data_IF_468032776965
#
_entry.id   IF_468032776965
#
_cell.length_a   1.000
_cell.length_b   1.000
_cell.length_c   1.000
_cell.angle_alpha   90.00
_cell.angle_beta   90.00
_cell.angle_gamma   90.00
#
_symmetry.space_group_name_H-M   'P 1'
#
loop_
_entity.id
_entity.type
_entity.pdbx_description
1 polymer ?
#
# COMPACT_ATOMS: atom_id res chain seq x y z
N UNK A 1 6.46 1.79 -12.92
CA UNK A 1 5.49 1.06 -11.83
C UNK A 1 6.61 1.06 -10.67
N UNK A 2 6.38 1.73 -10.03
CA UNK A 2 7.22 1.93 -8.27
C UNK A 2 7.39 1.26 -7.85
N UNK A 3 7.89 0.48 -7.28
CA UNK A 3 7.97 -0.41 -6.24
C UNK A 3 7.15 -1.24 -5.57
N UNK A 4 6.09 -0.19 -4.75
CA UNK A 4 4.77 -0.14 -4.25
C UNK A 4 3.45 -1.02 -5.47
N UNK A 5 3.51 0.10 -6.30
CA UNK A 5 2.48 -0.41 -7.72
C UNK A 5 3.41 -1.74 -8.30
N UNK A 6 4.64 -2.57 -8.35
CA UNK A 6 4.97 -3.50 -9.05
C UNK A 6 4.31 -4.76 -8.07
N UNK A 7 4.47 -4.63 -6.50
CA UNK A 7 3.99 -5.27 -5.76
C UNK A 7 2.68 -5.51 -5.84
N UNK A 8 2.04 -4.31 -5.77
CA UNK A 8 0.77 -4.71 -5.64
C UNK A 8 -0.36 -4.82 -7.06
N UNK A 9 0.44 -5.21 -8.25
CA UNK A 9 -0.31 -5.39 -9.53
C UNK A 9 0.73 -6.46 -9.86
N UNK A 10 1.65 -6.52 -9.58
CA UNK A 10 2.35 -8.42 -9.89
C UNK A 10 2.25 -9.61 -8.69
N UNK A 11 1.59 -9.23 -7.33
CA UNK A 11 1.15 -10.31 -6.57
C UNK A 11 -0.09 -10.97 -6.94
N UNK A 12 -0.59 -10.93 -8.16
CA UNK A 12 -1.57 -11.57 -9.09
C UNK A 12 -0.78 -12.53 -9.02
N UNK A 13 0.68 -13.15 -9.16
CA UNK A 13 0.69 -14.57 -9.82
C UNK A 13 1.17 -15.46 -8.36
N UNK A 14 1.58 -14.47 -7.05
CA UNK A 14 1.10 -15.75 -5.54
C UNK A 14 -0.33 -15.10 -4.89
N UNK A 15 -1.27 -14.98 -5.85
CA UNK A 15 -2.62 -15.18 -4.92
C UNK A 15 -2.78 -16.46 -5.40
N UNK A 16 -1.88 -17.86 -4.71
CA UNK A 16 -2.98 -18.52 -4.57
C UNK A 16 -4.34 -18.29 -5.02
N UNK A 17 -5.08 -18.90 -6.15
CA UNK A 17 -6.35 -18.27 -6.37
C UNK A 17 -7.19 -18.60 -5.29
N UNK A 18 -7.18 -17.57 -4.63
CA UNK A 18 -8.16 -18.34 -3.45
C UNK A 18 -9.60 -17.85 -4.00
N UNK A 19 -10.15 -19.26 -4.31
CA UNK A 19 -11.61 -19.78 -5.01
C UNK A 19 -12.70 -19.13 -3.73
N UNK A 20 -13.42 -18.37 -3.92
CA UNK A 20 -14.31 -17.96 -2.76
C UNK A 20 -14.99 -19.39 -2.52
N UNK A 21 -15.64 -19.81 -1.06
CA UNK A 21 -16.66 -20.61 -0.43
C UNK A 21 -17.73 -20.10 -1.04
N UNK A 22 -18.10 -19.06 -1.53
CA UNK A 22 -19.12 -18.43 -1.74
C UNK A 22 -19.05 -17.43 -2.62
N UNK A 23 -19.66 -17.34 -3.71
CA UNK A 23 -19.40 -16.71 -4.94
C UNK A 23 -21.05 -16.01 -4.84
N UNK A 24 -20.75 -14.23 -4.20
CA UNK A 24 -21.22 -13.48 -4.31
C UNK A 24 -22.48 -13.28 -5.90
N UNK A 25 -23.20 -13.39 -5.66
CA UNK A 25 -24.44 -13.30 -6.70
C UNK A 25 -23.22 -12.67 -8.09
N UNK A 26 -23.09 -13.34 -9.72
CA UNK A 26 -22.51 -12.28 -10.27
C UNK A 26 -23.47 -11.13 -10.77
N UNK A 27 -21.95 -9.66 -10.81
CA UNK A 27 -22.75 -8.81 -11.28
C UNK A 27 -23.48 -7.83 -10.84
N UNK A 28 -22.93 -7.02 -9.66
CA UNK A 28 -24.31 -6.18 -9.01
C UNK A 28 -23.24 -4.95 -8.66
N UNK A 29 -21.81 -4.79 -9.35
CA UNK A 29 -21.00 -3.13 -9.22
C UNK A 29 -22.39 -2.13 -9.01
N UNK A 30 -22.19 -1.31 -8.15
CA UNK A 30 -23.33 -0.33 -8.10
C UNK A 30 -22.48 0.90 -8.19
N UNK A 31 -22.95 2.01 -8.66
CA UNK A 31 -22.21 3.41 -9.13
C UNK A 31 -22.77 4.67 -7.91
N UNK A 32 -22.18 5.37 -7.30
CA UNK A 32 -22.40 6.57 -6.18
C UNK A 32 -21.99 7.69 -7.11
N UNK A 33 -23.41 8.43 -7.52
CA UNK A 33 -22.67 9.70 -8.24
C UNK A 33 -21.42 10.79 -6.95
N UNK A 34 -20.79 11.00 -7.44
CA UNK A 34 -19.62 11.93 -6.56
C UNK A 34 -19.67 12.99 -7.24
N UNK A 35 -19.14 14.21 -6.41
CA UNK A 35 -18.67 15.27 -6.51
C UNK A 35 -17.21 15.50 -6.61
N UNK A 36 -16.80 15.85 -8.11
CA UNK A 36 -15.63 15.96 -8.21
C UNK A 36 -14.56 16.72 -7.30
N UNK A 37 -14.72 17.74 -6.87
CA UNK A 37 -13.92 18.80 -5.90
C UNK A 37 -15.04 18.93 -4.38
N UNK A 38 -14.47 18.39 -3.49
CA UNK A 38 -15.18 18.69 -2.38
C UNK A 38 -14.62 19.96 -1.54
N UNK A 39 -13.72 20.37 -2.18
CA UNK A 39 -13.19 22.02 -1.36
C UNK A 39 -13.41 23.42 -2.85
N UNK A 40 -13.84 23.08 -3.40
CA UNK A 40 -14.75 24.17 -4.26
C UNK A 40 -15.93 24.02 -4.39
N UNK A 41 -16.75 24.68 -3.93
CA UNK A 41 -18.95 24.52 -3.78
C UNK A 41 -19.10 24.81 -4.91
N UNK A 42 -18.01 25.88 -5.66
CA UNK A 42 -18.71 26.46 -7.17
C UNK A 42 -18.49 25.53 -8.55
N UNK A 43 -17.33 24.02 -8.43
CA UNK A 43 -17.23 22.96 -8.77
C UNK A 43 -18.54 22.60 -8.38
N UNK A 44 -19.34 22.19 -9.85
CA UNK A 44 -21.04 21.38 -9.61
C UNK A 44 -20.39 20.00 -10.50
N UNK A 45 -19.09 19.80 -11.05
CA UNK A 45 -18.34 18.49 -11.51
C UNK A 45 -18.84 17.54 -11.35
N UNK A 46 -19.43 16.19 -11.32
CA UNK A 46 -19.04 14.84 -10.63
C UNK A 46 -18.79 14.20 -11.29
N UNK A 47 -18.42 12.73 -10.91
CA UNK A 47 -18.03 12.15 -11.14
C UNK A 47 -18.70 10.49 -11.61
N UNK A 48 -18.81 9.21 -11.69
CA UNK A 48 -19.41 7.60 -10.92
C UNK A 48 -18.22 7.41 -10.38
N UNK A 49 -18.35 6.78 -8.81
CA UNK A 49 -17.55 5.95 -8.36
C UNK A 49 -18.43 5.13 -8.16
N UNK A 50 -17.63 3.98 -7.91
CA UNK A 50 -18.00 2.62 -8.03
C UNK A 50 -17.53 2.09 -6.49
N UNK A 51 -18.61 1.06 -5.84
CA UNK A 51 -18.74 0.77 -5.37
C UNK A 51 -19.76 -1.00 -5.59
N UNK A 52 -19.02 -1.86 -4.05
CA UNK A 52 -19.83 -3.14 -3.84
C UNK A 52 -20.35 -3.27 -2.56
N UNK A 53 -21.55 -4.27 -2.44
CA UNK A 53 -22.30 -3.99 -1.62
C UNK A 53 -22.76 -5.58 -1.55
N UNK A 54 -22.16 -6.32 -0.21
CA UNK A 54 -22.69 -7.73 0.39
C UNK A 54 -23.25 -7.02 1.46
N UNK A 55 -25.09 -8.00 1.00
CA UNK A 55 -25.87 -7.67 2.25
C UNK A 55 -26.45 -8.96 2.70
N UNK A 56 -25.80 -9.91 2.64
CA UNK A 56 -25.82 -11.78 3.20
C UNK A 56 -26.12 -11.44 4.52
N UNK A 57 -25.60 -10.55 5.64
CA UNK A 57 -25.46 -10.92 6.82
C UNK A 57 -26.13 -9.33 7.29
N UNK A 58 -26.63 -8.64 6.67
CA UNK A 58 -27.44 -7.01 6.78
C UNK A 58 -28.77 -7.37 7.75
N UNK A 59 -28.78 -6.78 8.97
CA UNK A 59 -29.96 -6.70 9.74
C UNK A 59 -30.16 -4.97 10.00
N UNK A 60 -31.42 -4.67 9.11
CA UNK A 60 -31.58 -2.93 8.66
C UNK A 60 -31.95 -2.70 10.57
N UNK A 61 -31.94 -3.53 10.80
CA UNK A 61 -32.58 -2.92 12.86
C UNK A 61 -31.53 -2.76 13.56
N UNK A 62 -30.27 -3.38 13.18
CA UNK A 62 -28.95 -3.32 13.85
C UNK A 62 -27.95 -1.99 13.08
N UNK A 63 -28.59 -1.58 12.06
CA UNK A 63 -28.04 -0.61 10.95
C UNK A 63 -26.73 -0.52 11.46
N UNK A 64 -25.64 -1.42 11.01
CA UNK A 64 -24.59 -1.25 11.12
C UNK A 64 -23.50 -1.45 9.50
N UNK A 65 -22.91 -1.37 9.79
CA UNK A 65 -21.79 -1.08 8.19
C UNK A 65 -20.70 -1.29 8.39
N UNK A 66 -19.41 -2.03 7.81
CA UNK A 66 -18.42 -2.69 7.76
C UNK A 66 -18.19 -1.57 6.12
N UNK A 67 -17.72 -0.24 6.48
CA UNK A 67 -17.00 0.79 5.15
C UNK A 67 -15.81 -0.42 4.88
N UNK A 68 -15.62 -0.78 4.28
CA UNK A 68 -14.06 -1.23 3.46
C UNK A 68 -13.90 -0.26 2.25
N UNK A 69 -12.34 0.46 2.60
CA UNK A 69 -11.96 1.62 2.09
C UNK A 69 -11.13 1.02 1.09
N UNK A 70 -11.22 1.39 -0.25
CA UNK A 70 -10.65 0.84 -1.33
C UNK A 70 -9.48 1.74 -1.72
N UNK A 71 -8.20 1.27 -2.04
CA UNK A 71 -6.93 1.66 -1.88
C UNK A 71 -6.34 1.57 -3.43
N UNK A 72 -5.32 1.25 -3.53
CA UNK A 72 -4.41 1.90 -5.05
C UNK A 72 -4.83 0.37 -6.10
N UNK A 73 -5.90 0.52 -6.35
CA UNK A 73 -6.19 -0.62 -7.21
C UNK A 73 -7.64 -0.99 -7.65
N UNK A 74 -8.24 -1.26 -8.70
CA UNK A 74 -9.75 -1.92 -8.72
C UNK A 74 -10.13 -2.82 -7.64
N UNK A 75 -11.62 -2.32 -6.89
CA UNK A 75 -11.85 -3.07 -6.58
C UNK A 75 -12.47 -4.71 -7.13
N UNK A 76 -12.60 -5.71 -6.13
CA UNK A 76 -12.93 -7.21 -6.45
C UNK A 76 -14.22 -7.32 -6.05
N UNK A 77 -15.27 -8.43 -6.39
CA UNK A 77 -16.48 -8.62 -5.95
C UNK A 77 -15.99 -9.91 -4.10
N UNK A 78 -14.79 -10.88 -4.61
CA UNK A 78 -13.76 -11.07 -3.68
C UNK A 78 -13.87 -10.24 -2.31
N UNK A 79 -13.66 -9.05 -2.65
CA UNK A 79 -13.49 -7.82 -1.23
C UNK A 79 -14.34 -7.86 -0.30
N UNK A 80 -15.25 -7.66 -0.54
CA UNK A 80 -16.58 -7.89 0.10
C UNK A 80 -17.18 -8.99 0.61
N UNK A 81 -16.02 -10.09 0.15
CA UNK A 81 -16.35 -11.99 0.73
C UNK A 81 -15.77 -12.58 2.08
N UNK A 82 -16.21 -13.63 1.89
CA UNK A 82 -15.57 -14.57 3.02
C UNK A 82 -14.02 -14.51 3.12
N UNK A 83 -13.07 -14.33 1.92
CA UNK A 83 -11.34 -14.08 2.68
C UNK A 83 -11.26 -13.05 3.90
N UNK A 84 -11.84 -12.36 3.48
CA UNK A 84 -11.43 -10.97 4.66
C UNK A 84 -12.50 -10.82 5.71
N UNK A 85 -11.95 -10.69 7.26
CA UNK A 85 -12.04 -10.03 8.07
C UNK A 85 -13.33 -8.96 8.61
N UNK A 86 -13.75 -8.58 7.56
CA UNK A 86 -14.69 -7.87 7.53
C UNK A 86 -16.08 -8.84 7.14
N UNK A 87 -16.43 -9.71 6.15
CA UNK A 87 -17.47 -10.43 6.82
C UNK A 87 -17.51 -11.16 7.68
N UNK A 88 -16.63 -11.50 8.36
CA UNK A 88 -16.48 -12.35 9.96
C UNK A 88 -16.95 -11.49 10.55
N UNK A 89 -16.77 -10.13 10.30
CA UNK A 89 -17.21 -8.91 11.69
C UNK A 89 -18.83 -8.79 10.81
N UNK A 90 -19.30 -8.65 9.69
CA UNK A 90 -20.60 -8.58 9.61
C UNK A 90 -21.31 -9.41 10.07
N UNK A 91 -20.76 -11.00 9.59
CA UNK A 91 -21.79 -12.19 10.00
C UNK A 91 -22.24 -11.99 11.92
N UNK A 92 -21.08 -11.59 12.53
CA UNK A 92 -21.59 -11.50 14.08
C UNK A 92 -22.17 -10.12 14.48
N UNK A 93 -21.99 -9.08 13.98
CA UNK A 93 -22.67 -7.82 14.50
C UNK A 93 -24.00 -7.11 12.96
N UNK A 94 -24.75 -8.60 12.38
CA UNK A 94 -25.08 -8.33 11.44
C UNK A 94 -25.22 -6.79 10.75
N UNK A 95 -24.10 -6.97 10.23
CA UNK A 95 -23.88 -5.39 9.63
C UNK A 95 -23.47 -5.79 7.91
N UNK A 96 -23.75 -4.37 7.36
CA UNK A 96 -23.90 -4.28 5.72
C UNK A 96 -22.38 -3.88 5.17
N UNK A 97 -22.03 -5.30 4.61
CA UNK A 97 -20.34 -4.68 4.37
C UNK A 97 -20.49 -4.13 3.01
N UNK A 98 -20.06 -3.20 2.92
CA UNK A 98 -19.82 -2.15 1.64
C UNK A 98 -18.19 -2.05 1.29
N UNK A 99 -17.50 -1.66 0.22
CA UNK A 99 -16.61 -1.25 0.10
C UNK A 99 -16.36 -0.19 -1.32
N UNK A 100 -15.93 1.04 -0.74
CA UNK A 100 -16.04 2.04 -1.90
C UNK A 100 -14.40 1.94 -2.62
N UNK A 101 -14.62 2.41 -3.92
CA UNK A 101 -13.37 2.18 -4.34
C UNK A 101 -12.87 3.62 -4.54
N UNK A 102 -11.58 3.64 -4.73
CA UNK A 102 -10.97 4.69 -4.43
C UNK A 102 -11.04 5.57 -5.47
N UNK A 103 -11.11 6.90 -5.86
CA UNK A 103 -11.01 7.84 -7.35
C UNK A 103 -9.90 7.70 -7.17
N UNK A 104 -9.85 7.82 -8.39
CA UNK A 104 -8.86 7.68 -9.76
C UNK A 104 -8.09 5.77 -9.97
N UNK A 105 -8.98 5.18 -9.26
CA UNK A 105 -8.69 3.71 -9.56
C UNK A 105 -9.98 3.02 -9.89
N UNK A 106 -9.52 1.68 -10.30
CA UNK A 106 -10.61 1.00 -11.35
C UNK A 106 -10.98 1.96 -12.54
N UNK A 107 -12.87 1.52 -12.06
CA UNK A 107 -13.57 2.16 -12.93
C UNK A 107 -13.99 3.04 -12.12
N UNK A 108 -13.23 4.54 -11.62
CA UNK A 108 -13.69 5.48 -10.70
C UNK A 108 -13.04 6.49 -11.08
N UNK A 109 -12.65 6.77 -11.94
CA UNK A 109 -11.78 8.09 -12.78
C UNK A 109 -12.62 8.91 -13.46
N UNK A 110 -12.26 10.18 -12.47
CA UNK A 110 -12.76 11.34 -13.23
C UNK A 110 -12.39 11.39 -14.67
N UNK A 111 -13.30 12.18 -15.30
CA UNK A 111 -12.81 12.45 -17.27
C UNK A 111 -13.50 13.90 -16.95
N UNK A 112 -12.11 14.67 -17.75
CA UNK A 112 -11.18 14.50 -18.40
C UNK A 112 -10.33 13.87 -17.08
N UNK A 113 -8.71 13.31 -17.06
CA UNK A 113 -7.90 13.00 -15.74
C UNK A 113 -7.72 14.27 -15.69
N UNK A 114 -7.76 14.56 -14.54
CA UNK A 114 -6.72 15.66 -14.09
C UNK A 114 -6.47 14.89 -12.81
N UNK A 115 -5.02 14.88 -12.23
CA UNK A 115 -4.16 14.89 -11.07
C UNK A 115 -4.86 15.76 -10.05
N UNK A 116 -4.97 16.88 -10.00
CA UNK A 116 -5.14 17.76 -9.02
C UNK A 116 -6.35 17.40 -8.27
N UNK A 117 -7.18 16.62 -8.63
CA UNK A 117 -8.09 16.24 -7.56
C UNK A 117 -8.22 14.51 -7.38
N UNK A 118 -6.64 14.35 -7.31
CA UNK A 118 -6.11 13.08 -6.48
C UNK A 118 -5.57 13.34 -5.66
N UNK A 119 -6.16 13.34 -4.41
CA UNK A 119 -5.79 13.59 -3.00
C UNK A 119 -6.30 12.69 -1.60
N UNK A 120 -5.70 12.10 -1.11
CA UNK A 120 -6.21 11.86 0.41
C UNK A 120 -7.15 12.49 1.10
N UNK A 121 -6.97 14.16 0.80
CA UNK A 121 -7.94 14.86 1.62
C UNK A 121 -9.29 14.51 0.22
N UNK A 122 -9.34 14.76 -0.71
CA UNK A 122 -10.56 14.23 -1.74
C UNK A 122 -11.56 12.92 -1.37
N UNK A 123 -10.50 11.82 -1.04
CA UNK A 123 -10.77 10.81 -0.70
C UNK A 123 -11.50 10.09 0.56
N UNK A 124 -10.81 11.06 1.48
CA UNK A 124 -11.44 10.98 2.56
C UNK A 124 -13.06 11.91 2.77
N UNK A 125 -13.06 12.81 2.20
CA UNK A 125 -14.31 13.80 1.88
C UNK A 125 -15.50 13.09 0.93
N UNK A 126 -14.99 11.85 0.09
CA UNK A 126 -15.78 10.96 -0.72
C UNK A 126 -16.19 9.81 0.01
N UNK A 127 -15.49 9.07 1.32
CA UNK A 127 -16.24 8.79 2.18
C UNK A 127 -17.26 9.44 3.28
N UNK A 128 -16.81 10.66 3.34
CA UNK A 128 -17.98 11.21 4.53
C UNK A 128 -19.45 11.21 3.40
N UNK A 129 -19.67 11.46 2.33
CA UNK A 129 -20.34 12.01 1.23
C UNK A 129 -21.28 10.61 0.86
N UNK A 130 -20.43 9.25 0.70
CA UNK A 130 -20.92 8.27 0.68
C UNK A 130 -21.40 7.45 1.87
N UNK A 131 -21.13 8.05 3.20
CA UNK A 131 -21.12 7.81 4.54
C UNK A 131 -23.14 7.90 4.83
N UNK A 132 -23.06 9.26 4.04
CA UNK A 132 -24.17 9.86 3.96
C UNK A 132 -25.25 8.93 2.90
N UNK A 133 -24.75 8.45 2.17
CA UNK A 133 -25.54 8.22 1.52
C UNK A 133 -26.57 6.63 1.51
N UNK A 134 -25.34 5.74 2.67
CA UNK A 134 -25.24 4.87 3.55
C UNK A 134 -26.62 4.45 3.90
N UNK A 135 -26.56 5.51 4.79
CA UNK A 135 -27.30 6.14 6.03
C UNK A 135 -28.61 6.11 5.50
N UNK A 136 -28.83 7.23 4.17
CA UNK A 136 -30.02 7.43 3.30
C UNK A 136 -30.92 6.22 2.73
N UNK A 137 -30.00 5.30 2.34
CA UNK A 137 -30.28 3.95 1.77
C UNK A 137 -30.27 2.69 2.22
N UNK A 138 -29.54 2.68 3.15
CA UNK A 138 -29.36 1.36 3.62
C UNK A 138 -29.91 1.13 4.84
N UNK A 139 -30.45 2.50 5.86
CA UNK A 139 -30.61 3.12 7.01
C UNK A 139 -29.68 2.64 8.18
N UNK A 140 -28.11 2.46 7.69
CA UNK A 140 -26.82 2.66 8.82
C UNK A 140 -27.17 3.60 9.51
N UNK A 141 -27.29 3.43 10.84
CA UNK A 141 -26.41 4.27 11.95
C UNK A 141 -25.27 4.54 12.70
N UNK A 142 -24.81 3.23 12.43
CA UNK A 142 -23.13 3.08 12.87
C UNK A 142 -22.56 2.74 11.63
N UNK A 143 -21.34 3.32 11.52
CA UNK A 143 -20.45 3.35 9.86
C UNK A 143 -18.77 2.59 11.15
N UNK A 144 -18.61 1.64 10.67
CA UNK A 144 -17.42 1.16 11.07
C UNK A 144 -16.44 1.06 9.72
N UNK A 145 -14.94 1.79 9.59
CA UNK A 145 -14.14 1.53 8.15
C UNK A 145 -13.16 0.89 8.30
N UNK A 146 -12.94 0.31 7.53
CA UNK A 146 -11.87 -0.78 7.50
C UNK A 146 -11.29 -0.50 6.25
N UNK A 147 -9.75 -1.06 6.24
CA UNK A 147 -8.26 -0.78 5.53
C UNK A 147 -7.41 -1.79 5.96
N UNK A 148 -6.69 -2.27 4.91
CA UNK A 148 -5.21 -2.21 4.74
C UNK A 148 -4.35 -1.81 4.16
N UNK A 149 -2.95 -0.77 4.73
CA UNK A 149 -2.10 -0.60 3.49
C UNK A 149 -2.45 0.84 4.31
N UNK A 150 -2.49 1.60 2.53
CA UNK A 150 -2.93 3.06 2.32
C UNK A 150 -4.71 3.26 2.56
N UNK A 151 -5.72 1.89 2.36
CA UNK A 151 -6.61 2.17 2.92
C UNK A 151 -6.53 2.10 4.29
N UNK A 152 -6.19 1.66 5.09
CA UNK A 152 -5.61 1.56 6.36
C UNK A 152 -5.25 2.92 6.74
N UNK A 153 -4.53 3.54 6.63
CA UNK A 153 -4.50 5.13 6.82
C UNK A 153 -6.08 5.47 6.57
N UNK A 154 -6.38 5.85 5.53
CA UNK A 154 -7.58 6.04 4.87
C UNK A 154 -8.86 5.81 6.39
N UNK A 155 -8.71 4.53 6.08
CA UNK A 155 -9.17 4.16 7.24
C UNK A 155 -9.83 4.96 9.12
N UNK A 156 -7.94 4.82 9.27
CA UNK A 156 -8.11 5.42 10.83
C UNK A 156 -8.20 6.71 10.64
N UNK A 157 -7.42 8.07 9.62
CA UNK A 157 -7.86 9.04 9.40
C UNK A 157 -9.52 9.36 9.05
N UNK A 158 -10.24 8.51 8.42
CA UNK A 158 -11.68 8.94 8.46
C UNK A 158 -12.22 9.15 9.95
N UNK A 159 -11.74 8.06 10.79
CA UNK A 159 -12.58 7.90 12.76
C UNK A 159 -11.86 9.09 12.67
N UNK A 160 -10.60 9.56 13.13
CA UNK A 160 -9.53 10.55 13.55
C UNK A 160 -10.87 11.97 12.87
N UNK A 161 -10.25 12.00 11.84
CA UNK A 161 -10.86 13.78 11.28
C UNK A 161 -12.44 13.44 11.18
N UNK A 162 -13.00 12.35 11.05
CA UNK A 162 -14.52 12.59 11.20
C UNK A 162 -15.47 11.98 12.27
N UNK A 163 -14.99 11.81 13.66
CA UNK A 163 -15.98 10.99 14.41
C UNK A 163 -17.34 11.19 14.39
N UNK A 164 -17.68 11.70 13.91
CA UNK A 164 -19.11 12.21 14.31
C UNK A 164 -19.79 11.56 13.19
N UNK A 165 -18.89 11.22 11.79
CA UNK A 165 -19.65 10.28 10.78
C UNK A 165 -19.20 8.84 11.11
N UNK A 166 -17.86 8.48 11.34
CA UNK A 166 -17.57 7.42 11.65
C UNK A 166 -16.92 6.83 12.90
N UNK A 167 -17.71 5.50 13.49
CA UNK A 167 -17.91 5.04 14.96
C UNK A 167 -16.93 4.24 15.45
N UNK A 168 -16.00 3.78 14.10
CA UNK A 168 -14.58 2.79 14.58
C UNK A 168 -13.89 2.95 13.44
N UNK A 169 -12.60 1.93 13.66
CA UNK A 169 -12.07 1.90 12.64
C UNK A 169 -10.98 0.77 12.89
N UNK A 170 -10.65 -0.14 12.02
CA UNK A 170 -10.01 -0.91 11.89
C UNK A 170 -8.28 -0.03 10.82
N UNK A 171 -7.37 -0.26 11.40
CA UNK A 171 -6.38 0.27 10.74
C UNK A 171 -5.66 -0.71 10.10
N UNK A 172 -5.23 -1.61 9.79
CA UNK A 172 -4.30 -2.17 9.31
C UNK A 172 -3.01 -2.32 8.61
N UNK A 173 -2.03 -2.04 8.74
CA UNK A 173 -0.63 -2.18 8.49
C UNK A 173 -0.30 -0.64 8.02
N UNK A 174 -1.07 0.35 7.96
CA UNK A 174 -1.07 1.45 7.63
C UNK A 174 -0.17 2.18 7.71
N UNK A 175 0.76 2.61 6.80
CA UNK A 175 2.10 3.95 7.19
C UNK A 175 1.09 4.93 7.45
N UNK A 176 1.01 5.77 8.55
CA UNK A 176 0.38 6.90 9.04
C UNK A 176 1.03 8.05 8.58
N UNK A 177 3.19 7.58 8.96
CA UNK A 177 3.40 8.82 8.88
C UNK A 177 4.25 8.93 7.67
N UNK A 178 3.54 9.93 6.82
CA UNK A 178 4.14 10.55 5.42
C UNK A 178 5.52 10.67 5.48
N UNK A 179 6.09 10.06 4.69
CA UNK A 179 7.75 10.08 4.78
C UNK A 179 8.76 9.96 3.45
N UNK A 180 9.03 11.08 3.40
CA UNK A 180 9.59 11.05 1.45
C UNK A 180 10.98 10.11 1.44
N UNK A 181 11.75 9.97 2.59
CA UNK A 181 12.87 8.97 2.54
C UNK A 181 12.87 8.11 3.46
N UNK A 182 12.55 7.14 3.05
CA UNK A 182 12.55 5.75 3.69
C UNK A 182 13.03 4.48 3.61
N UNK A 183 14.10 4.69 3.47
CA UNK A 183 15.42 3.40 4.41
C UNK A 183 15.22 3.24 5.26
N UNK A 184 14.35 2.95 6.41
CA UNK A 184 13.90 1.98 7.30
C UNK A 184 13.25 0.46 6.30
N UNK A 185 12.69 1.01 5.32
CA UNK A 185 12.28 -0.34 4.67
C UNK A 185 13.06 -1.23 4.60
N UNK A 186 13.85 -1.04 4.03
CA UNK A 186 15.26 -2.01 3.59
C UNK A 186 15.91 -2.28 4.86
N UNK A 187 15.93 -1.47 6.31
CA UNK A 187 16.77 -1.83 7.23
C UNK A 187 15.62 -2.78 7.88
N UNK A 188 14.65 -2.80 7.40
CA UNK A 188 13.32 -3.90 8.21
C UNK A 188 14.16 -5.40 7.51
N UNK A 189 13.65 -5.22 5.94
CA UNK A 189 13.63 -5.87 5.26
C UNK A 189 15.44 -6.88 5.58
N UNK A 190 16.34 -6.43 5.62
CA UNK A 190 18.18 -6.68 6.39
C UNK A 190 17.71 -7.68 7.66
N UNK A 191 17.06 -6.94 7.95
CA UNK A 191 16.34 -7.83 9.97
C UNK A 191 15.91 -8.74 9.65
N UNK A 192 14.87 -8.84 8.82
CA UNK A 192 13.88 -10.32 8.75
C UNK A 192 14.46 -11.29 7.81
N UNK A 193 15.39 -10.93 6.77
CA UNK A 193 16.15 -12.09 6.20
C UNK A 193 17.67 -12.12 6.83
N UNK A 194 18.18 -11.74 8.08
CA UNK A 194 19.10 -12.66 9.04
C UNK A 194 18.30 -13.28 10.04
N UNK A 195 17.24 -12.69 10.36
CA UNK A 195 16.31 -13.62 11.73
C UNK A 195 15.81 -15.22 10.71
N UNK A 196 16.11 -14.97 9.53
CA UNK A 196 15.22 -16.40 8.78
C UNK A 196 16.89 -17.43 8.55
N UNK A 197 17.82 -16.62 8.20
CA UNK A 197 18.86 -17.25 8.01
C UNK A 197 20.23 -16.27 8.35
N UNK A 198 20.81 -16.54 9.61
CA UNK A 198 22.23 -15.78 9.20
C UNK A 198 23.31 -16.08 8.08
N UNK A 199 23.48 -14.17 7.56
CA UNK A 199 24.06 -14.39 6.38
C UNK A 199 23.57 -14.15 4.75
N UNK A 200 22.41 -14.51 5.32
CA UNK A 200 21.36 -14.18 3.90
C UNK A 200 21.37 -13.21 3.38
N UNK A 201 21.19 -11.31 4.11
CA UNK A 201 21.31 -10.19 3.86
C UNK A 201 22.45 -10.24 3.10
N UNK A 202 23.86 -10.66 3.69
CA UNK A 202 24.82 -10.41 3.16
C UNK A 202 25.14 -11.14 1.48
N UNK A 203 24.39 -12.21 1.23
CA UNK A 203 23.93 -12.54 0.39
C UNK A 203 23.37 -12.05 -1.07
N UNK A 204 22.00 -11.38 -0.80
CA UNK A 204 21.41 -10.34 -1.35
C UNK A 204 22.28 -9.39 -1.94
N UNK A 205 23.12 -8.83 -0.86
CA UNK A 205 23.60 -7.45 -0.99
C UNK A 205 25.13 -7.62 -1.93
N UNK A 206 25.69 -8.63 -1.91
CA UNK A 206 26.91 -9.20 -2.79
C UNK A 206 26.21 -9.55 -4.21
N UNK A 207 25.16 -9.99 -4.24
CA UNK A 207 24.28 -10.21 -5.29
C UNK A 207 23.83 -9.06 -6.09
N UNK A 208 23.06 -8.54 -5.45
CA UNK A 208 22.94 -6.73 -6.37
C UNK A 208 24.31 -5.91 -6.19
N UNK A 209 25.56 -6.31 -5.76
CA UNK A 209 26.66 -5.51 -5.91
C UNK A 209 27.22 -6.20 -7.91
N UNK A 210 27.57 -7.80 -7.21
CA UNK A 210 27.55 -7.83 -8.47
C UNK A 210 27.27 -7.79 -10.07
N UNK A 211 25.66 -7.72 -9.83
CA UNK A 211 24.51 -7.11 -10.88
C UNK A 211 25.01 -5.68 -11.37
N UNK A 212 25.31 -4.53 -10.21
CA UNK A 212 25.56 -3.29 -10.66
C UNK A 212 27.20 -3.32 -11.39
N UNK A 213 28.32 -3.82 -10.86
CA UNK A 213 29.24 -3.93 -11.71
C UNK A 213 28.99 -4.64 -13.35
N UNK A 214 28.38 -5.83 -13.40
CA UNK A 214 27.77 -5.84 -14.89
C UNK A 214 27.27 -5.03 -15.79
N UNK A 215 26.15 -4.12 -15.08
CA UNK A 215 25.79 -2.78 -15.79
C UNK A 215 26.95 -1.88 -16.28
N UNK A 216 27.60 -1.19 -14.89
CA UNK A 216 29.14 -0.81 -15.41
C UNK A 216 29.87 -0.79 -16.35
N UNK A 217 30.25 -2.17 -16.26
CA UNK A 217 31.73 -2.59 -16.95
C UNK A 217 31.71 -3.96 -17.68
N UNK A 218 30.35 -4.68 -17.71
CA UNK A 218 30.20 -5.68 -18.95
C UNK A 218 28.84 -6.19 -19.11
N UNK A 219 28.43 -4.48 -19.83
CA UNK A 219 27.08 -4.80 -20.72
C UNK A 219 26.56 -5.75 -21.74
N UNK A 220 27.63 -6.88 -21.78
CA UNK A 220 27.08 -7.59 -22.75
C UNK A 220 26.43 -9.19 -21.87
N UNK A 221 27.38 -8.89 -21.11
CA UNK A 221 27.27 -9.80 -19.75
C UNK A 221 25.92 -9.73 -18.67
N UNK A 222 25.77 -8.46 -18.78
CA UNK A 222 24.07 -8.01 -18.17
C UNK A 222 22.97 -8.07 -18.99
N UNK A 223 23.37 -8.12 -20.33
CA UNK A 223 22.35 -8.20 -20.96
C UNK A 223 22.11 -9.35 -21.32
N UNK A 224 22.76 -10.39 -21.35
CA UNK A 224 22.36 -11.80 -21.43
C UNK A 224 22.39 -12.49 -20.04
N UNK A 225 22.53 -12.07 -18.73
CA UNK A 225 22.30 -12.53 -17.21
C UNK A 225 20.22 -11.68 -17.08
N UNK A 226 20.01 -10.84 -17.80
CA UNK A 226 18.98 -9.95 -17.58
C UNK A 226 17.92 -9.80 -18.83
N UNK A 227 17.91 -11.06 -19.82
CA UNK A 227 17.81 -11.23 -21.26
C UNK A 227 17.31 -10.03 -21.99
N UNK A 228 18.39 -9.20 -21.86
CA UNK A 228 17.59 -8.01 -22.53
C UNK A 228 19.10 -7.59 -23.48
N UNK A 229 18.74 -7.71 -24.96
CA UNK A 229 19.73 -7.64 -25.32
C UNK A 229 19.86 -5.89 -26.30
N UNK A 230 19.09 -5.16 -25.57
CA UNK A 230 18.99 -3.53 -25.73
C UNK A 230 20.75 -3.07 -24.76
N UNK A 231 20.41 -3.70 -23.77
CA UNK A 231 21.81 -3.47 -22.63
C UNK A 231 23.18 -3.20 -23.27
N UNK A 232 23.30 -4.29 -24.42
CA UNK A 232 24.57 -4.94 -24.75
C UNK A 232 25.00 -3.46 -25.73
N UNK A 233 24.45 -2.97 -25.89
CA UNK A 233 24.05 -1.64 -27.41
C UNK A 233 24.17 -0.12 -27.15
N UNK A 234 22.90 -0.04 -25.95
CA UNK A 234 22.98 0.87 -25.51
C UNK A 234 24.27 1.88 -24.60
N UNK A 235 23.61 3.06 -24.25
CA UNK A 235 25.00 4.02 -23.12
C UNK A 235 23.82 3.65 -22.08
N UNK A 236 24.42 3.33 -20.96
CA UNK A 236 23.34 3.34 -19.86
C UNK A 236 23.32 4.28 -18.98
N UNK A 237 22.26 5.77 -18.45
CA UNK A 237 22.66 6.66 -17.38
C UNK A 237 22.40 6.82 -16.31
N UNK A 238 23.39 6.39 -15.16
CA UNK A 238 22.73 6.82 -14.02
C UNK A 238 21.41 5.93 -13.40
N UNK A 239 20.42 7.03 -14.44
CA UNK A 239 19.54 6.60 -13.87
C UNK A 239 18.42 5.37 -14.46
N UNK A 240 19.30 5.15 -15.76
CA UNK A 240 18.74 3.85 -16.31
C UNK A 240 19.35 2.37 -15.37
N UNK A 241 20.33 3.06 -14.68
CA UNK A 241 21.09 2.09 -13.78
C UNK A 241 20.44 1.16 -12.80
N UNK A 242 20.19 2.56 -11.85
CA UNK A 242 19.17 2.65 -10.86
C UNK A 242 17.82 2.02 -11.02
N UNK A 243 17.04 2.17 -12.05
CA UNK A 243 16.02 1.70 -12.34
C UNK A 243 16.31 0.36 -12.67
N UNK A 244 16.99 -0.19 -13.39
CA UNK A 244 17.05 -1.61 -13.53
C UNK A 244 17.23 -2.20 -11.92
N UNK A 245 18.47 -1.84 -10.81
CA UNK A 245 18.62 -1.80 -9.81
C UNK A 245 17.43 -2.13 -9.14
N UNK A 246 16.30 -1.37 -9.02
CA UNK A 246 15.16 -0.79 -8.41
C UNK A 246 14.18 -2.20 -8.62
N UNK A 247 13.96 -2.13 -10.37
CA UNK A 247 13.17 -3.61 -10.26
C UNK A 247 13.81 -5.29 -10.20
N UNK A 248 14.98 -5.03 -10.01
CA UNK A 248 15.48 -6.35 -9.02
C UNK A 248 15.39 -6.54 -7.95
N UNK A 249 14.83 -5.72 -7.06
CA UNK A 249 14.73 -5.49 -5.45
C UNK A 249 13.46 -6.49 -4.77
N UNK A 250 12.19 -7.36 -6.07
CA UNK A 250 11.54 -8.13 -5.49
C UNK A 250 11.63 -8.92 -3.93
N UNK A 251 12.70 -9.18 -3.41
CA UNK A 251 12.79 -9.82 -2.35
C UNK A 251 11.91 -8.90 -1.26
N UNK A 252 11.88 -7.62 -1.32
CA UNK A 252 11.22 -6.49 -0.63
C UNK A 252 9.91 -7.08 -0.44
N UNK A 253 9.19 -6.86 -1.65
CA UNK A 253 7.96 -7.72 -1.93
C UNK A 253 7.83 -9.20 -1.31
N UNK A 254 8.52 -10.00 -1.28
CA UNK A 254 8.12 -11.23 -0.98
C UNK A 254 8.16 -11.51 0.26
N UNK A 255 8.76 -10.53 1.13
CA UNK A 255 9.29 -10.13 2.76
C UNK A 255 8.00 -9.68 3.34
N UNK A 256 7.74 -8.48 2.59
CA UNK A 256 6.46 -7.47 2.68
C UNK A 256 5.11 -8.09 3.25
N UNK A 257 4.99 -9.73 2.36
CA UNK A 257 3.38 -10.28 1.80
C UNK A 257 4.08 -11.88 2.11
N UNK A 258 5.10 -12.13 3.66
CA UNK A 258 5.49 -13.31 3.42
C UNK A 258 4.30 -14.23 4.00
N UNK A 259 4.37 -15.78 3.50
CA UNK A 259 3.03 -15.95 4.28
C UNK A 259 3.25 -16.46 5.83
N UNK A 260 2.17 -17.30 5.79
CA UNK A 260 2.12 -17.61 7.45
C UNK A 260 3.33 -18.65 8.22
N UNK A 261 3.72 -19.81 6.93
CA UNK A 261 4.59 -20.43 7.07
C UNK A 261 5.93 -20.46 6.54
N UNK A 262 6.44 -18.68 6.17
CA UNK A 262 7.40 -18.34 5.90
C UNK A 262 8.28 -18.85 5.18
N UNK A 263 7.73 -20.05 4.25
CA UNK A 263 8.80 -21.29 3.36
C UNK A 263 9.32 -20.56 2.18
N UNK A 264 8.54 -19.41 1.68
CA UNK A 264 9.65 -18.75 0.50
C UNK A 264 10.71 -18.26 0.67
N UNK A 265 10.57 -17.36 2.40
CA UNK A 265 12.16 -16.55 2.89
C UNK A 265 12.76 -17.59 3.33
N UNK A 266 12.69 -18.86 3.77
CA UNK A 266 13.70 -19.96 3.92
C UNK A 266 13.59 -20.43 2.97
N UNK A 267 13.17 -20.63 1.54
CA UNK A 267 13.81 -21.38 0.41
C UNK A 267 14.56 -19.73 -0.83
N UNK A 268 14.10 -18.75 -0.34
CA UNK A 268 15.19 -17.72 -0.22
C UNK A 268 15.94 -18.02 -0.53
N UNK A 269 16.58 -17.87 1.13
CA UNK A 269 17.51 -17.54 1.87
C UNK A 269 18.69 -18.77 1.87
N UNK A 270 18.14 -20.53 1.28
CA UNK A 270 18.75 -21.43 1.06
C UNK A 270 19.16 -21.58 -0.23
N UNK A 271 18.47 -21.29 -1.58
CA UNK A 271 19.30 -20.71 -2.48
C UNK A 271 20.40 -19.67 -2.25
N UNK A 272 20.04 -18.31 -1.85
CA UNK A 272 21.59 -17.33 -1.44
C UNK A 272 22.41 -17.94 -0.95
N UNK A 273 22.36 -18.80 -0.04
CA UNK A 273 23.38 -19.29 0.62
C UNK A 273 24.06 -20.57 0.22
N UNK A 274 23.30 -21.01 -0.67
CA UNK A 274 24.27 -22.44 -1.51
C UNK A 274 24.86 -22.33 -2.43
N UNK A 275 24.32 -20.64 -3.13
CA UNK A 275 24.93 -20.50 -4.44
C UNK A 275 26.39 -20.41 -4.66
N UNK A 276 26.97 -20.71 -5.67
CA UNK A 276 28.24 -20.79 -6.33
C UNK A 276 28.45 -19.40 -7.19
N UNK A 277 27.17 -19.20 -7.32
CA UNK A 277 27.11 -18.05 -8.61
C UNK A 277 26.07 -16.79 -8.54
N UNK A 278 26.07 -15.67 -7.16
CA UNK A 278 25.36 -15.59 -6.66
C UNK A 278 23.85 -14.75 -8.07
N UNK A 279 24.87 -13.54 -8.32
CA UNK A 279 23.86 -12.82 -9.48
C UNK A 279 22.78 -13.80 -10.21
N UNK A 280 23.76 -14.49 -10.39
CA UNK A 280 23.45 -15.55 -11.86
C UNK A 280 21.64 -16.27 -11.17
N UNK A 281 21.63 -16.69 -9.82
CA UNK A 281 21.31 -17.60 -8.92
C UNK A 281 20.03 -16.84 -8.37
N UNK A 282 20.15 -15.65 -8.27
CA UNK A 282 19.38 -14.09 -7.62
C UNK A 282 18.16 -13.60 -8.84
N UNK A 283 18.91 -13.29 -9.98
CA UNK A 283 18.43 -13.05 -11.52
C UNK A 283 17.24 -14.10 -11.48
N UNK A 284 17.76 -15.21 -11.88
CA UNK A 284 17.28 -16.55 -11.68
C UNK A 284 15.95 -16.54 -10.69
N UNK A 285 15.80 -16.24 -9.41
CA UNK A 285 14.89 -16.47 -8.44
C UNK A 285 14.13 -14.85 -9.09
N UNK A 286 14.53 -14.26 -9.15
CA UNK A 286 13.79 -12.70 -9.37
C UNK A 286 12.71 -13.02 -10.16
N UNK A 287 12.93 -13.43 -11.67
CA UNK A 287 12.35 -14.48 -12.74
C UNK A 287 11.00 -15.27 -12.40
N UNK A 288 12.01 -16.28 -11.31
CA UNK A 288 10.58 -17.14 -10.76
C UNK A 288 9.60 -16.57 -10.31
N UNK A 289 9.97 -15.69 -8.83
CA UNK A 289 9.14 -14.89 -8.20
C UNK A 289 8.46 -13.87 -9.24
N UNK A 290 8.54 -12.96 -9.90
CA UNK A 290 7.80 -12.58 -10.56
C UNK A 290 7.18 -13.11 -11.81
N UNK A 291 7.28 -14.60 -11.81
CA UNK A 291 6.47 -15.38 -13.10
C UNK A 291 6.82 -14.88 -14.43
N UNK A 292 7.65 -14.15 -14.73
CA UNK A 292 8.50 -13.80 -16.11
C UNK A 292 9.52 -13.50 -15.82
N UNK A 293 10.17 -13.73 -17.46
CA UNK A 293 11.70 -13.79 -17.31
C UNK A 293 11.96 -12.25 -18.15
N UNK A 294 11.10 -10.92 -18.29
CA UNK A 294 11.02 -10.12 -18.58
C UNK A 294 10.91 -8.89 -17.19
N UNK A 295 12.02 -8.28 -16.97
CA UNK A 295 11.92 -7.60 -15.48
C UNK A 295 10.56 -5.86 -15.55
N UNK A 296 10.57 -6.01 -17.33
CA UNK A 296 9.90 -4.55 -17.64
C UNK A 296 10.96 -3.50 -18.22
N UNK A 297 9.76 -1.85 -18.02
CA UNK A 297 10.45 -0.88 -18.73
C UNK A 297 12.07 -0.73 -17.54
N UNK A 298 13.23 -1.62 -18.35
CA UNK A 298 14.21 -1.64 -17.96
C UNK A 298 15.46 0.00 -17.73
N UNK A 299 14.78 0.32 -19.47
CA UNK A 299 15.36 2.11 -19.24
C UNK A 299 14.09 3.25 -18.82
N UNK A 300 15.29 4.12 -17.88
CA UNK A 300 14.52 5.42 -17.30
C UNK A 300 13.15 5.80 -17.79
N UNK A 301 13.90 6.31 -19.12
CA UNK A 301 12.38 6.72 -20.32
C UNK A 301 11.16 6.27 -20.29
N UNK A 302 11.53 4.50 -20.91
CA UNK A 302 10.33 3.60 -20.63
C UNK A 302 9.82 3.53 -19.21
N UNK A 303 10.34 3.75 -17.97
CA UNK A 303 9.54 3.88 -17.14
C UNK A 303 8.80 5.25 -16.44
N UNK A 304 9.57 5.94 -17.12
CA UNK A 304 8.83 7.54 -17.28
C UNK A 304 7.62 7.39 -17.68
N UNK A 305 7.57 7.11 -19.09
CA UNK A 305 6.44 6.85 -19.93
C UNK A 305 5.15 5.68 -18.80
N UNK A 306 5.31 5.18 -18.87
CA UNK A 306 4.75 3.93 -17.64
C UNK A 306 4.28 4.69 -16.63
N UNK A 307 4.54 5.25 -15.92
CA UNK A 307 4.64 5.91 -14.29
C UNK A 307 3.41 7.39 -14.57
N UNK A 308 3.39 8.05 -16.06
CA UNK A 308 2.55 9.34 -16.35
C UNK A 308 1.17 9.37 -15.49
N UNK A 309 0.86 7.81 -16.10
CA UNK A 309 -0.59 7.26 -15.62
C UNK A 309 -0.74 6.63 -14.24
N UNK A 310 0.08 7.01 -13.34
CA UNK A 310 0.25 6.18 -11.88
C UNK A 310 -0.27 7.35 -11.45
N UNK A 311 -2.01 6.44 -10.76
CA UNK A 311 -2.56 7.31 -9.73
C UNK A 311 -1.61 7.29 -8.17
N UNK A 312 -1.08 5.96 -7.88
CA UNK A 312 -0.20 5.97 -6.52
C UNK A 312 1.00 6.74 -7.12
N UNK A 313 1.53 6.83 -8.06
CA UNK A 313 3.34 7.52 -8.20
C UNK A 313 2.53 8.62 -8.28
N UNK A 314 1.35 9.40 -8.50
CA UNK A 314 1.26 10.83 -8.03
C UNK A 314 0.57 10.94 -6.71
N UNK A 315 0.30 10.21 -6.02
CA UNK A 315 0.09 10.27 -4.78
C UNK A 315 1.44 10.01 -3.99
N UNK A 316 2.38 9.30 -4.09
CA UNK A 316 3.91 9.19 -3.53
C UNK A 316 4.41 10.57 -3.78
N UNK A 317 4.73 10.81 -5.06
CA UNK A 317 5.13 12.39 -5.54
C UNK A 317 4.44 13.61 -4.54
N UNK A 318 3.37 13.65 -4.17
CA UNK A 318 2.54 14.70 -3.99
C UNK A 318 1.85 14.90 -2.90
N UNK A 319 1.64 13.49 -1.38
CA UNK A 319 1.22 13.86 -0.28
C UNK A 319 2.05 12.49 0.41
N UNK A 320 2.67 11.66 -0.05
CA UNK A 320 2.98 10.26 1.14
C UNK A 320 4.70 10.48 0.97
N UNK A 321 5.22 10.48 0.16
CA UNK A 321 6.68 10.12 -0.23
C UNK A 321 6.26 8.12 -0.23
N UNK A 322 7.41 7.94 0.95
CA UNK A 322 7.26 6.40 0.45
C UNK A 322 8.32 5.37 -0.30
N UNK A 323 9.29 6.47 -0.86
CA UNK A 323 10.65 6.19 -1.49
C UNK A 323 11.02 4.96 -0.95
N UNK A 324 11.55 3.85 -0.79
CA UNK A 324 11.96 2.98 -0.31
C UNK A 324 13.50 3.54 -1.07
N UNK A 325 14.27 4.29 -0.59
CA UNK A 325 15.68 4.20 -0.33
C UNK A 325 16.27 3.20 0.17
N UNK A 326 17.63 2.73 -0.48
CA UNK A 326 18.63 1.99 -0.17
C UNK A 326 19.49 2.26 -0.03
N UNK A 327 20.55 2.51 1.17
CA UNK A 327 21.98 2.23 1.77
C UNK A 327 22.51 0.90 2.30
N UNK A 328 21.24 -0.03 1.99
CA UNK A 328 21.38 -0.97 2.70
C UNK A 328 22.13 -1.96 1.51
N UNK A 329 21.24 -2.57 0.83
CA UNK A 329 21.45 -3.58 -0.10
C UNK A 329 21.86 -3.06 -1.48
N UNK A 330 21.99 -1.89 -1.40
CA UNK A 330 22.18 -1.31 -3.03
C UNK A 330 22.69 0.38 -2.27
N UNK A 331 23.51 1.48 -3.02
CA UNK A 331 22.82 2.78 -2.71
C UNK A 331 22.64 3.39 -4.39
N UNK A 332 22.07 2.49 -5.21
CA UNK A 332 21.56 2.61 -6.40
C UNK A 332 20.02 3.37 -6.55
N UNK A 333 19.48 2.75 -5.51
CA UNK A 333 17.87 3.40 -4.94
C UNK A 333 18.52 4.44 -4.56
N UNK A 334 18.21 5.82 -4.90
CA UNK A 334 18.25 7.13 -4.71
C UNK A 334 17.33 7.60 -4.13
N UNK A 335 17.29 8.70 -3.57
CA UNK A 335 15.90 9.92 -3.43
C UNK A 335 16.24 10.90 -4.85
N UNK A 336 17.89 10.47 -5.94
CA UNK A 336 17.71 12.01 -6.41
C UNK A 336 17.19 10.63 -8.11
N UNK A 337 16.85 9.49 -7.91
CA UNK A 337 16.21 8.69 -8.91
C UNK A 337 14.62 9.11 -8.69
N UNK A 338 14.22 8.74 -7.75
CA UNK A 338 12.40 9.26 -7.34
C UNK A 338 11.93 10.36 -7.39
N UNK A 339 13.15 11.66 -7.36
CA UNK A 339 12.69 13.08 -7.59
C UNK A 339 12.86 13.12 -8.99
N UNK A 340 13.77 12.89 -10.10
CA UNK A 340 13.61 12.51 -11.17
C UNK A 340 12.33 12.25 -11.82
N UNK A 341 12.29 11.04 -11.53
CA UNK A 341 10.99 10.20 -12.00
C UNK A 341 9.42 10.87 -11.50
N UNK A 342 9.88 11.34 -10.65
CA UNK A 342 8.41 12.33 -10.73
C UNK A 342 8.40 13.71 -10.95
N UNK A 343 9.44 14.42 -11.24
CA UNK A 343 9.56 15.60 -11.89
C UNK A 343 9.20 14.78 -13.67
N UNK A 344 9.42 14.58 -14.13
CA UNK A 344 9.70 13.81 -15.68
C UNK A 344 8.51 13.60 -15.77
N UNK A 345 7.69 12.23 -14.73
CA UNK A 345 6.33 11.26 -15.16
C UNK A 345 5.21 12.87 -15.06
N UNK A 346 5.25 13.72 -14.27
CA UNK A 346 4.59 14.81 -13.79
C UNK A 346 4.58 16.11 -14.30
N UNK A 347 5.78 16.46 -15.34
CA UNK A 347 5.85 18.08 -15.87
C UNK A 347 5.02 18.74 -15.61
N UNK A 348 3.90 18.48 -16.61
CA UNK A 348 2.30 19.34 -16.65
C UNK A 348 2.77 19.94 -15.56
N UNK A 349 1.98 19.21 -14.92
CA UNK A 349 1.64 19.49 -13.34
C UNK A 349 2.63 20.70 -12.52
N UNK A 350 3.92 19.50 -12.38
CA UNK A 350 4.84 20.46 -11.25
C UNK A 350 5.25 21.61 -12.06
N UNK A 351 5.56 21.92 -13.15
CA UNK A 351 5.88 22.89 -14.12
C UNK A 351 4.23 24.23 -13.96
N UNK A 352 2.80 23.77 -14.00
CA UNK A 352 2.13 24.47 -13.64
C UNK A 352 2.12 25.31 -11.92
N UNK A 353 3.12 24.16 -10.87
CA UNK A 353 3.10 24.65 -9.64
C UNK A 353 4.45 25.64 -9.45
N UNK A 354 5.09 25.79 -10.65
CA UNK A 354 6.46 26.68 -10.51
C UNK A 354 7.54 26.05 -10.39
N UNK A 355 7.75 24.37 -10.24
CA UNK A 355 8.76 23.64 -9.44
C UNK A 355 9.21 22.58 -11.16
N UNK A 356 10.29 23.27 -11.26
CA UNK A 356 10.85 23.10 -12.75
C UNK A 356 12.51 22.16 -12.53
N UNK A 357 12.80 21.94 -11.43
CA UNK A 357 14.11 21.01 -10.97
C UNK A 357 13.64 20.41 -10.23
N UNK A 358 14.57 19.10 -9.69
CA UNK A 358 14.96 18.54 -8.44
C UNK A 358 14.68 19.15 -7.45
N UNK A 359 15.68 20.58 -7.16
CA UNK A 359 15.85 20.58 -6.24
C UNK A 359 14.56 21.16 -5.85
N UNK A 360 13.79 22.19 -6.52
CA UNK A 360 12.30 22.92 -5.99
C UNK A 360 11.47 21.70 -5.62
N UNK A 361 11.71 20.75 -6.15
CA UNK A 361 10.91 19.23 -5.72
C UNK A 361 10.94 18.50 -4.75
N UNK A 362 12.16 18.87 -4.27
CA UNK A 362 12.99 18.03 -3.11
C UNK A 362 12.51 18.80 -1.85
N UNK A 363 12.19 20.79 -2.14
CA UNK A 363 11.70 21.09 -1.17
C UNK A 363 10.46 20.97 -1.09
N UNK A 364 9.76 21.44 -2.10
CA UNK A 364 8.09 20.87 -1.53
C UNK A 364 7.58 19.63 -1.28
N UNK A 365 8.34 18.67 -1.73
CA UNK A 365 8.08 16.87 -0.78
C UNK A 365 8.78 17.31 0.48
N UNK A 366 9.42 17.83 0.95
CA UNK A 366 9.69 18.18 2.51
C UNK A 366 9.20 18.98 3.39
N UNK A 367 7.92 20.32 2.73
CA UNK A 367 7.25 20.79 3.05
C UNK A 367 5.93 19.98 3.48
N UNK A 368 5.82 19.64 1.94
CA UNK A 368 4.07 18.72 2.06
C UNK A 368 4.32 17.59 2.58
N UNK A 369 5.28 16.60 2.18
CA UNK A 369 4.98 15.17 2.54
C UNK A 369 5.40 15.31 4.26
N UNK A 370 6.42 16.20 4.41
CA UNK A 370 7.49 15.85 5.62
C UNK A 370 7.17 16.43 6.62
N UNK A 371 6.35 17.76 6.20
CA UNK A 371 5.71 18.52 7.49
C UNK A 371 3.75 18.47 6.83
N UNK A 372 3.38 19.37 6.20
CA UNK A 372 2.29 19.39 6.29
C UNK A 372 0.98 18.53 6.30
N UNK A 373 1.54 17.04 5.55
CA UNK A 373 0.72 15.70 5.26
C UNK A 373 0.91 15.04 7.18
N UNK A 374 1.92 15.21 7.60
CA UNK A 374 2.10 14.86 9.11
C UNK A 374 1.50 15.57 9.94
N UNK A 375 1.27 16.99 9.99
CA UNK A 375 0.65 17.51 10.54
C UNK A 375 -0.93 18.13 10.39
N UNK A 376 -1.44 18.07 9.38
CA UNK A 376 -2.92 17.43 8.95
C UNK A 376 -3.61 16.10 9.96
N UNK A 377 -2.25 15.43 9.59
CA UNK A 377 -2.93 13.65 9.75
C UNK A 377 -2.47 13.18 11.05
N UNK A 378 -1.35 13.98 11.80
CA UNK A 378 -1.59 13.83 13.22
C UNK A 378 0.10 12.67 12.92
N UNK A 379 0.75 11.82 12.25
CA UNK A 379 1.56 10.58 11.69
C UNK A 379 0.86 9.84 12.83
N UNK A 380 1.99 9.01 13.94
CA UNK A 380 1.86 8.62 14.65
C UNK A 380 1.31 9.43 15.93
N UNK A 381 1.08 10.36 15.98
CA UNK A 381 0.05 11.44 17.17
C UNK A 381 -1.26 11.32 17.04
N UNK A 382 -2.37 10.46 17.24
CA UNK A 382 -3.52 10.60 16.70
C UNK A 382 -4.31 11.15 18.10
N UNK A 383 -5.23 12.03 17.60
CA UNK A 383 -5.97 12.76 18.14
C UNK A 383 -7.13 12.44 18.92
N UNK A 384 -7.58 11.36 18.58
CA UNK A 384 -9.03 10.16 18.12
C UNK A 384 -8.64 8.88 18.72
N UNK A 385 -9.77 8.30 19.79
CA UNK A 385 -10.26 7.22 20.03
C UNK A 385 -10.77 6.18 19.01
N UNK A 386 -10.91 5.00 19.34
CA UNK A 386 -11.60 3.59 18.61
C UNK A 386 -11.47 3.35 17.42
N UNK A 387 -9.81 3.05 17.07
CA UNK A 387 -8.93 3.17 16.54
C UNK A 387 -8.51 1.71 16.60
N UNK A 388 -8.68 0.64 15.63
CA UNK A 388 -7.67 -0.86 16.35
C UNK A 388 -6.56 -0.57 15.01
N UNK A 389 -5.37 -0.42 15.46
CA UNK A 389 -4.24 -0.68 14.81
C UNK A 389 -3.45 -2.04 14.40
N UNK A 390 -3.23 -2.35 13.24
CA UNK A 390 -2.26 -3.85 13.42
C UNK A 390 -1.12 -4.09 13.12
N UNK A 391 -0.15 -4.13 12.81
CA UNK A 391 0.99 -4.54 11.82
C UNK A 391 1.12 -6.10 12.24
N UNK A 392 2.11 -6.44 11.34
CA UNK A 392 2.92 -7.33 11.38
C UNK A 392 4.36 -7.44 11.40
N UNK A 393 4.84 -8.31 11.93
CA UNK A 393 6.34 -8.83 12.07
C UNK A 393 7.10 -8.19 11.49
N UNK A 394 7.02 -8.81 10.37
CA UNK A 394 7.88 -8.91 9.21
C UNK A 394 7.72 -8.10 7.75
N UNK A 395 6.43 -7.15 8.51
CA UNK A 395 5.75 -6.01 7.49
C UNK A 395 6.58 -4.56 7.54
N UNK A 396 7.34 -3.91 7.02
CA UNK A 396 8.49 -3.35 6.74
C UNK A 396 7.72 -1.73 7.22
N UNK A 397 6.35 -1.75 6.45
CA UNK A 397 5.52 -0.49 6.74
C UNK A 397 4.92 -0.35 8.39
N UNK A 398 5.42 -1.29 9.11
CA UNK A 398 5.39 -0.90 10.62
C UNK A 398 6.29 0.03 10.89
N UNK A 399 7.21 0.33 10.41
CA UNK A 399 8.12 1.47 10.45
C UNK A 399 7.55 2.74 10.78
N UNK A 400 6.44 3.01 9.76
CA UNK A 400 5.41 3.94 9.73
C UNK A 400 4.20 4.26 10.02
N UNK A 401 3.88 3.43 10.65
CA UNK A 401 2.31 2.85 11.46
C UNK A 401 2.66 3.22 13.10
N UNK A 402 1.54 2.86 13.45
CA UNK A 402 1.42 2.68 15.32
C UNK A 402 1.91 1.68 15.60
N UNK A 403 2.67 1.20 16.21
CA UNK A 403 3.75 0.39 16.64
C UNK A 403 3.86 0.39 18.27
N UNK A 404 3.73 -0.86 18.58
CA UNK A 404 4.06 -1.07 19.96
C UNK A 404 4.94 -0.80 20.84
N UNK A 405 5.70 -1.32 20.22
CA UNK A 405 7.83 -0.75 19.92
C UNK A 405 7.68 0.69 20.30
N UNK A 406 7.38 1.33 19.90
CA UNK A 406 7.58 3.12 19.55
C UNK A 406 6.42 3.34 20.85
N UNK A 407 6.91 4.99 21.26
CA UNK A 407 7.02 5.69 22.40
C UNK A 407 6.74 7.25 21.89
N UNK A 408 6.23 7.92 22.88
CA UNK A 408 6.30 9.06 22.78
C UNK A 408 7.58 9.45 22.16
N UNK A 409 9.12 9.42 22.66
CA UNK A 409 9.97 9.84 22.54
C UNK A 409 10.33 9.35 20.32
N UNK A 410 9.52 8.60 20.01
CA UNK A 410 9.19 8.23 18.99
C UNK A 410 8.22 9.13 17.73
N UNK A 411 7.58 10.30 18.99
CA UNK A 411 6.55 10.58 17.98
C UNK A 411 5.63 10.41 18.08
N UNK A 412 5.15 8.99 19.04
CA UNK A 412 3.67 8.14 18.87
C UNK A 412 3.11 8.43 20.36
N UNK A 413 1.86 8.68 19.96
CA UNK A 413 0.77 8.66 20.98
C UNK A 413 -0.97 7.77 20.87
N UNK A 414 -1.14 7.20 21.30
CA UNK A 414 -2.18 6.36 21.33
C UNK A 414 -3.28 6.51 22.49
N UNK A 415 -4.14 7.37 21.73
CA UNK A 415 -5.45 7.29 22.77
C UNK A 415 -6.23 6.05 23.54
N UNK A 416 -6.52 6.14 24.86
CA UNK A 416 -6.31 5.26 25.53
C UNK A 416 -7.86 4.33 25.13
N UNK A 417 -8.72 4.56 24.42
CA UNK A 417 -9.82 4.13 23.50
C UNK A 417 -9.62 3.34 22.67
N UNK A 418 -8.12 3.18 22.18
CA UNK A 418 -7.64 2.21 20.92
C UNK A 418 -6.81 1.52 21.60
N UNK A 419 -6.01 0.55 20.68
CA UNK A 419 -5.58 -0.37 20.47
C UNK A 419 -4.71 -0.64 19.40
N UNK A 420 -3.32 -0.93 19.70
CA UNK A 420 -1.80 -1.38 18.56
C UNK A 420 -2.01 -2.66 19.11
N UNK A 421 -1.34 -3.29 18.03
CA UNK A 421 -1.06 -4.89 18.37
C UNK A 421 0.37 -5.08 17.24
N UNK A 422 1.09 -5.72 17.47
CA UNK A 422 2.11 -6.04 16.10
C UNK A 422 2.02 -7.46 16.15
N UNK A 423 1.85 -8.38 15.56
CA UNK A 423 1.06 -9.36 15.11
C UNK A 423 2.12 -10.46 14.46
N UNK A 424 2.10 -11.98 14.65
CA UNK A 424 3.21 -12.82 13.48
C UNK A 424 2.53 -12.36 12.07
N UNK A 425 2.98 -12.38 11.51
CA UNK A 425 2.96 -12.47 10.18
C UNK A 425 3.33 -11.22 9.35
N UNK A 426 2.87 -10.57 8.22
CA UNK A 426 3.20 -9.86 7.29
C UNK A 426 2.09 -9.18 6.80
N UNK A 427 2.37 -7.54 5.81
CA UNK A 427 1.32 -6.87 5.74
C UNK A 427 0.01 -7.49 5.51
N UNK A 428 -0.90 -6.57 6.22
CA UNK A 428 -2.42 -6.65 6.64
C UNK A 428 -3.04 -8.42 6.93
N UNK A 429 -2.21 -8.92 7.47
CA UNK A 429 -2.12 -10.44 7.63
C UNK A 429 -3.29 -10.66 8.38
N UNK A 430 -4.09 -10.13 9.46
CA UNK A 430 -4.94 -10.05 10.37
C UNK A 430 -6.60 -10.02 9.36
N UNK A 431 -6.23 -9.25 8.63
CA UNK A 431 -7.65 -9.18 7.85
C UNK A 431 -7.77 -10.48 6.77
N UNK A 432 -7.49 -10.73 6.80
CA UNK A 432 -7.06 -12.18 5.76
C UNK A 432 -7.80 -13.88 7.05
N UNK A 433 -8.75 -14.18 6.41
CA UNK A 433 -9.63 -15.19 7.43
C UNK A 433 -8.30 -16.71 7.97
N UNK A 434 -8.11 -16.69 6.65
CA UNK A 434 -7.30 -18.40 6.33
C UNK A 434 -5.68 -17.93 7.55
N UNK A 435 -5.10 -16.60 7.41
CA UNK A 435 -4.15 -16.35 8.62
C UNK A 435 -4.59 -17.35 10.25
N UNK A 436 -4.47 -18.65 10.81
CA UNK A 436 -4.91 -19.29 11.77
C UNK A 436 -4.38 -18.29 12.81
N UNK A 437 -3.34 -18.04 13.04
CA UNK A 437 -2.66 -16.93 13.92
C UNK A 437 -3.09 -16.17 14.18
N UNK A 438 -3.91 -15.66 13.11
CA UNK A 438 -4.22 -14.35 13.73
C UNK A 438 -5.92 -13.94 13.90
N UNK A 439 -6.30 -15.17 14.77
CA UNK A 439 -7.86 -15.50 14.94
C UNK A 439 -7.94 -14.72 16.20
N UNK A 440 -7.09 -14.66 17.23
CA UNK A 440 -7.19 -14.31 18.24
C UNK A 440 -7.39 -12.87 17.99
N UNK A 441 -6.59 -11.99 17.34
CA UNK A 441 -6.19 -10.48 17.02
C UNK A 441 -7.79 -10.17 16.73
N UNK A 442 -8.35 -10.85 15.61
CA UNK A 442 -9.58 -10.33 15.50
C UNK A 442 -10.70 -10.80 16.34
N UNK A 443 -11.12 -11.57 16.85
CA UNK A 443 -11.30 -11.79 17.80
C UNK A 443 -11.61 -10.57 19.08
N UNK A 444 -10.16 -9.70 18.99
CA UNK A 444 -9.99 -8.74 20.10
C UNK A 444 -10.67 -7.87 19.42
N UNK A 445 -10.41 -7.50 18.15
CA UNK A 445 -11.32 -6.48 17.08
C UNK A 445 -12.60 -6.72 17.29
N UNK A 446 -13.14 -7.59 16.42
CA UNK A 446 -14.72 -8.04 16.92
C UNK A 446 -15.09 -7.15 18.00
N UNK A 447 -14.47 -7.69 19.48
CA UNK A 447 -14.95 -7.82 20.53
C UNK A 447 -14.70 -6.00 20.74
N UNK A 448 -13.86 -5.32 20.59
CA UNK A 448 -13.24 -3.94 20.45
C UNK A 448 -14.41 -2.80 19.97
N UNK A 449 -14.56 -3.22 18.64
CA UNK A 449 -16.04 -3.23 17.49
C UNK A 449 -16.78 -2.91 18.19
N UNK A 450 -17.64 -3.97 18.94
CA UNK A 450 -18.93 -4.07 19.49
C UNK A 450 -18.88 -3.04 21.03
N UNK A 451 -18.22 -2.75 21.79
CA UNK A 451 -18.11 -1.91 22.68
C UNK A 451 -17.55 -0.98 22.07
N UNK A 452 -16.91 -0.35 21.23
CA UNK A 452 -16.87 1.02 20.76
C UNK A 452 -18.24 1.65 20.38
N UNK A 453 -19.06 0.77 19.75
CA UNK A 453 -19.87 0.94 19.11
C UNK A 453 -21.36 1.01 19.98
N UNK A 454 -21.20 0.14 21.28
CA UNK A 454 -22.27 -0.26 22.22
C UNK A 454 -23.19 -1.36 21.58
N UNK A 455 -22.99 -1.92 20.84
CA UNK A 455 -23.16 -3.01 20.19
C UNK A 455 -24.48 -3.80 21.26
N UNK A 456 -25.64 -3.99 20.48
CA UNK A 456 -26.65 -4.94 21.28
C UNK A 456 -27.20 -6.32 20.52
N UNK A 457 -27.11 -7.48 21.19
CA UNK A 457 -27.10 -7.98 20.55
C UNK A 457 -28.47 -8.65 20.02
#
# INVERSE_FOLDING_TARGET
MLFAQIICIRHRYYREIETPKTLIKADDSKYFTQRLDHFDNTNQQTFQQKFLVNETWYDKKGGVAILQVGGEGPIQQSDVGNLWSADQFSESMKALNVELEHRYYGESIPQPLNYTFLSSRQALADLTEFAAYLKKTYGVTKIITYGGSYPGNLAGWARSRFPFVFDAAIASSGPLMGRTKFSEYFQHDEMVLESIQTGCKDKVKTAMEQIEDLLLNDKKQAAILLKNEKLATQELTELDISNIISLLSNFAGMIQYASESQQELKDFCAIMMKSTDLKTDYVAWNFEYSGSDDLGPMFYNEMVEDTKLSSWTWQTCTEFGYFQDSDFFTSRISMDYYYHLCLDAFEPYFTQAGIKTTTELKEFMAQVVDGEMNAFYGARNQPRSKIFYTNGKTDPWSELSMNPEFTWADGQYLPVDSVQRLIPGSHCSDMRTKWSSNKVVRAEQLRKLKEWINYQE
#
